data_IF_003721041227
#
_entry.id   IF_003721041227
#
_cell.length_a   1.000
_cell.length_b   1.000
_cell.length_c   1.000
_cell.angle_alpha   90.00
_cell.angle_beta   90.00
_cell.angle_gamma   90.00
#
_symmetry.space_group_name_H-M   'P 1'
#
loop_
_entity.id
_entity.type
_entity.pdbx_description
1 polymer ?
#
# COMPACT_ATOMS: atom_id res chain seq x y z
N UNK A 1 12.06 -12.42 -3.83
CA UNK A 1 11.52 -11.06 -3.66
C UNK A 1 9.87 -11.43 -3.49
N UNK A 2 9.11 -11.13 -2.94
CA UNK A 2 7.84 -11.01 -3.19
C UNK A 2 7.44 -9.69 -3.70
N UNK A 3 6.89 -9.76 -5.07
CA UNK A 3 6.86 -7.65 -5.44
C UNK A 3 4.93 -7.64 -5.38
N UNK A 4 4.67 -7.17 -4.55
CA UNK A 4 3.44 -6.68 -4.06
C UNK A 4 2.95 -5.43 -5.85
N UNK A 5 1.98 -5.47 -5.85
CA UNK A 5 1.69 -4.52 -6.89
C UNK A 5 0.02 -3.67 -6.18
N UNK A 6 0.82 -2.32 -5.91
CA UNK A 6 0.06 -1.71 -4.97
C UNK A 6 -0.54 -0.60 -5.95
N UNK A 7 -0.53 -0.59 -7.17
CA UNK A 7 -1.02 0.40 -8.13
C UNK A 7 -2.40 -0.13 -9.08
N UNK A 8 -3.46 0.01 -8.46
CA UNK A 8 -4.70 -0.24 -9.45
C UNK A 8 -4.72 -0.20 -10.59
N UNK A 9 -5.02 -1.37 -11.29
CA UNK A 9 -5.32 -1.40 -12.77
C UNK A 9 -6.13 -0.46 -13.25
N UNK A 10 -5.66 0.29 -14.53
CA UNK A 10 -6.29 1.15 -14.89
C UNK A 10 -7.88 0.51 -15.92
N UNK A 11 -9.30 1.49 -15.68
CA UNK A 11 -10.56 0.92 -16.49
C UNK A 11 -10.10 1.74 -17.97
N UNK A 12 -10.75 1.21 -19.11
CA UNK A 12 -11.11 1.86 -20.11
C UNK A 12 -10.03 1.37 -21.30
N UNK A 13 -10.14 2.26 -22.11
CA UNK A 13 -9.33 2.53 -23.34
C UNK A 13 -7.97 3.19 -23.22
N UNK A 14 -6.66 2.39 -24.20
CA UNK A 14 -5.75 3.13 -23.90
C UNK A 14 -5.57 4.89 -24.29
N UNK A 15 -4.91 5.57 -23.72
CA UNK A 15 -4.78 6.94 -24.62
C UNK A 15 -3.63 7.41 -25.47
N UNK A 16 -3.26 8.00 -25.64
CA UNK A 16 -2.13 8.59 -26.55
C UNK A 16 -0.83 8.38 -26.55
N UNK A 17 -0.62 8.93 -25.28
CA UNK A 17 0.36 8.89 -24.35
C UNK A 17 1.22 7.67 -23.36
N UNK A 18 0.25 6.44 -24.06
CA UNK A 18 0.25 5.35 -23.12
C UNK A 18 1.86 5.03 -23.04
N UNK A 19 2.79 5.16 -23.71
CA UNK A 19 4.56 5.21 -23.57
C UNK A 19 4.76 5.59 -22.19
N UNK A 20 4.33 7.09 -22.17
CA UNK A 20 5.06 7.82 -21.13
C UNK A 20 4.32 7.76 -19.97
N UNK A 21 3.02 7.66 -20.06
CA UNK A 21 2.20 7.20 -18.63
C UNK A 21 2.94 5.53 -17.99
N UNK A 22 2.83 4.25 -18.84
CA UNK A 22 3.28 3.51 -18.45
C UNK A 22 4.91 3.94 -17.69
N UNK A 23 5.77 4.53 -17.74
CA UNK A 23 7.11 4.97 -16.93
C UNK A 23 6.58 5.61 -16.02
N UNK A 24 5.74 6.59 -16.11
CA UNK A 24 5.05 7.21 -15.02
C UNK A 24 4.65 6.81 -14.07
N UNK A 25 4.06 5.25 -14.71
CA UNK A 25 3.46 4.58 -13.99
C UNK A 25 3.94 3.44 -12.74
N UNK A 26 5.35 3.23 -13.61
CA UNK A 26 6.38 1.77 -12.86
C UNK A 26 6.79 2.82 -11.62
N UNK A 27 7.01 4.13 -12.33
CA UNK A 27 7.96 5.18 -10.73
C UNK A 27 6.75 4.99 -9.71
N UNK A 28 5.88 5.86 -10.28
CA UNK A 28 4.56 6.05 -9.33
C UNK A 28 4.76 4.37 -8.23
N UNK A 29 4.57 3.47 -8.68
CA UNK A 29 4.49 1.85 -8.09
C UNK A 29 5.49 1.81 -7.26
N UNK A 30 6.94 1.59 -7.95
CA UNK A 30 8.09 1.90 -6.81
C UNK A 30 7.68 2.79 -5.89
N UNK A 31 7.57 3.88 -5.83
CA UNK A 31 7.34 4.84 -4.48
C UNK A 31 6.19 4.33 -3.75
N UNK A 32 4.83 3.69 -4.09
CA UNK A 32 4.20 3.45 -3.08
C UNK A 32 4.03 1.83 -2.66
N UNK A 33 5.06 1.28 -3.04
CA UNK A 33 5.90 -0.08 -2.70
C UNK A 33 6.64 0.57 -1.64
N UNK A 34 7.30 1.31 -1.28
CA UNK A 34 8.77 1.96 -0.67
C UNK A 34 7.23 2.27 0.72
N UNK A 35 6.78 3.24 0.73
CA UNK A 35 5.78 3.92 1.42
C UNK A 35 4.83 2.80 2.28
N UNK A 36 4.51 2.25 1.82
CA UNK A 36 3.82 1.17 1.98
C UNK A 36 4.48 -0.08 3.16
N UNK A 37 5.16 -0.28 2.66
CA UNK A 37 5.86 -1.02 3.41
C UNK A 37 6.66 -0.61 4.78
N UNK A 38 7.15 0.64 4.07
CA UNK A 38 8.03 1.32 5.48
C UNK A 38 6.47 1.40 6.61
N UNK A 39 5.21 1.83 5.97
CA UNK A 39 4.35 2.10 7.37
C UNK A 39 4.04 0.83 7.95
N UNK A 40 4.05 -0.12 7.39
CA UNK A 40 4.07 -1.38 7.87
C UNK A 40 5.08 -1.70 9.15
N UNK A 41 6.32 -1.24 8.32
CA UNK A 41 7.45 -1.37 9.29
C UNK A 41 7.42 -0.90 10.64
N UNK A 42 7.05 0.65 10.78
CA UNK A 42 6.48 1.39 12.16
C UNK A 42 5.79 0.41 12.82
N UNK A 43 4.77 0.20 12.32
CA UNK A 43 3.46 0.18 13.28
C UNK A 43 2.77 -1.65 13.14
N UNK A 44 4.61 -2.66 12.99
CA UNK A 44 4.57 -4.00 12.68
C UNK A 44 4.23 -4.58 14.32
N UNK A 45 4.67 -3.88 14.80
CA UNK A 45 4.39 -4.09 16.67
C UNK A 45 3.12 -4.33 17.38
N UNK A 46 2.24 -2.89 16.85
CA UNK A 46 1.01 -2.47 17.35
C UNK A 46 0.30 -3.35 16.94
N UNK A 47 0.08 -3.74 16.01
CA UNK A 47 -1.01 -4.79 15.58
C UNK A 47 -0.77 -6.29 15.68
N UNK A 48 0.46 -6.90 16.81
CA UNK A 48 1.16 -7.79 16.79
C UNK A 48 1.53 -9.03 15.50
N UNK A 49 1.80 -7.92 14.72
CA UNK A 49 2.59 -8.78 13.05
C UNK A 49 4.09 -9.02 13.17
N UNK A 50 4.82 -8.59 14.71
CA UNK A 50 5.87 -9.10 14.45
C UNK A 50 6.50 -10.41 14.14
N UNK A 51 5.71 -11.53 13.93
CA UNK A 51 5.71 -12.71 13.28
C UNK A 51 4.53 -13.40 12.89
N UNK A 52 4.50 -13.46 11.57
CA UNK A 52 3.42 -14.22 11.00
C UNK A 52 3.05 -15.53 10.95
N UNK A 53 2.38 -16.24 11.95
CA UNK A 53 2.72 -17.48 11.55
C UNK A 53 1.42 -18.18 10.93
N UNK A 54 1.43 -18.73 9.56
CA UNK A 54 0.61 -18.87 8.73
C UNK A 54 1.08 -20.36 8.63
N UNK A 55 0.15 -21.57 8.19
CA UNK A 55 0.40 -22.58 7.59
C UNK A 55 1.15 -22.45 6.58
N UNK A 56 0.26 -22.19 5.98
CA UNK A 56 0.10 -22.03 4.07
C UNK A 56 1.29 -20.71 3.33
N UNK A 57 2.17 -21.20 2.95
CA UNK A 57 2.63 -19.16 1.89
C UNK A 57 1.85 -18.48 1.45
N UNK A 58 0.29 -19.16 1.15
CA UNK A 58 -0.69 -17.97 0.61
C UNK A 58 -1.18 -17.50 1.51
N UNK A 59 -1.81 -17.98 2.40
CA UNK A 59 -2.00 -17.15 3.73
C UNK A 59 -1.27 -16.44 4.59
N UNK A 60 -0.03 -16.84 4.42
CA UNK A 60 1.39 -15.91 5.28
C UNK A 60 1.10 -14.63 4.33
N UNK A 61 1.23 -14.52 2.75
CA UNK A 61 1.36 -13.29 2.01
C UNK A 61 -0.07 -12.76 2.31
N UNK A 62 -1.25 -13.66 2.17
CA UNK A 62 -2.34 -12.38 2.78
C UNK A 62 -2.51 -11.99 3.76
N UNK A 63 -1.71 -12.55 4.99
CA UNK A 63 -1.21 -11.83 6.38
C UNK A 63 -0.97 -10.71 6.28
N UNK A 64 0.54 -10.72 5.20
CA UNK A 64 1.70 -9.77 5.33
C UNK A 64 0.68 -8.39 4.52
N UNK A 65 0.02 -8.80 3.51
CA UNK A 65 -0.71 -7.73 2.85
C UNK A 65 -2.08 -7.00 3.50
N UNK A 66 -2.74 -7.58 4.33
CA UNK A 66 -3.67 -6.88 5.25
C UNK A 66 -2.75 -6.50 6.13
N UNK A 67 -1.95 -6.77 6.70
CA UNK A 67 -1.37 -6.03 7.88
C UNK A 67 -1.09 -4.65 7.25
N UNK A 68 -0.27 -4.40 6.24
CA UNK A 68 0.33 -3.36 5.70
C UNK A 68 -1.22 -2.53 5.06
N UNK A 69 -2.12 -2.91 4.66
CA UNK A 69 -3.27 -2.53 3.92
C UNK A 69 -4.07 -1.27 5.81
N UNK A 70 -4.04 -2.84 6.60
CA UNK A 70 -4.20 -1.52 7.59
C UNK A 70 -3.93 -0.65 8.17
N UNK A 71 -2.49 -0.62 8.88
CA UNK A 71 -1.54 0.18 8.96
C UNK A 71 -1.70 1.50 8.21
N UNK A 72 -1.87 1.36 6.65
CA UNK A 72 -1.85 2.76 5.95
C UNK A 72 -3.06 3.25 6.02
N UNK A 73 -4.58 2.19 6.52
CA UNK A 73 -5.78 2.96 6.52
C UNK A 73 -6.03 3.96 8.12
N UNK A 74 -4.96 3.12 8.81
CA UNK A 74 -4.86 4.06 10.32
C UNK A 74 -4.38 5.55 10.15
N UNK A 75 -3.01 5.15 9.44
CA UNK A 75 -2.44 6.62 9.17
C UNK A 75 -3.42 7.46 8.40
N UNK A 76 -4.25 6.74 7.23
CA UNK A 76 -5.10 8.19 6.77
C UNK A 76 -5.98 8.23 7.80
N UNK A 77 -6.73 8.10 8.25
CA UNK A 77 -7.74 8.49 9.33
C UNK A 77 -7.22 9.67 9.72
N UNK A 78 -6.11 9.62 10.32
CA UNK A 78 -5.32 11.00 11.17
C UNK A 78 -5.02 11.65 9.98
N UNK A 79 -4.91 11.64 9.09
CA UNK A 79 -4.47 12.67 7.93
C UNK A 79 -5.83 13.27 8.04
N UNK A 80 -6.75 12.71 7.63
CA UNK A 80 -8.57 12.98 7.03
C UNK A 80 -8.87 13.98 8.29
N UNK A 81 -8.73 13.38 9.32
CA UNK A 81 -9.22 14.73 10.26
C UNK A 81 -8.35 15.34 10.94
N UNK A 82 -7.15 15.31 10.72
CA UNK A 82 -6.46 16.57 10.77
C UNK A 82 -6.71 17.83 9.54
N UNK A 83 -6.73 16.99 8.69
CA UNK A 83 -7.55 18.12 7.23
C UNK A 83 -8.60 18.70 7.76
N UNK A 84 -9.99 18.01 7.88
CA UNK A 84 -11.26 18.72 8.28
C UNK A 84 -10.93 19.81 9.52
N UNK A 85 -10.09 19.40 10.61
CA UNK A 85 -9.71 20.13 11.71
C UNK A 85 -9.27 21.77 11.01
N UNK A 86 -8.56 21.49 9.79
CA UNK A 86 -7.75 22.83 9.62
C UNK A 86 -9.04 23.51 8.68
N UNK A 87 -9.62 22.77 8.42
CA UNK A 87 -10.73 23.34 6.87
C UNK A 87 -12.13 24.15 7.79
N UNK A 88 -12.46 23.37 9.41
CA UNK A 88 -13.11 24.30 9.96
C UNK A 88 -12.51 25.33 10.98
#
# INVERSE_FOLDING_TARGET
KISYKYSFKRKGRAAKDEPLRKILRSELSRERATRLEGSFGTQKQHYSLARIKARNRKTEVLWIFFGIHTANAVCMIEKVEKKKRKAA
#
